data_IF_654480291644
#
_entry.id   IF_654480291644
#
_cell.length_a   1.000
_cell.length_b   1.000
_cell.length_c   1.000
_cell.angle_alpha   90.00
_cell.angle_beta   90.00
_cell.angle_gamma   90.00
#
_symmetry.space_group_name_H-M   'P 1'
#
loop_
_entity.id
_entity.type
_entity.pdbx_description
1 polymer ?
#
# COMPACT_ATOMS: atom_id res chain seq x y z
N UNK A 1 35.89 -2.86 8.41
CA UNK A 1 35.16 -1.77 8.02
C UNK A 1 33.93 -1.44 7.81
N UNK A 2 33.38 -1.04 9.30
CA UNK A 2 31.56 -1.16 9.50
C UNK A 2 30.90 0.15 8.70
N UNK A 3 30.36 -0.10 8.16
CA UNK A 3 29.55 0.75 7.41
C UNK A 3 28.58 1.71 8.43
N UNK A 4 29.02 2.93 8.73
CA UNK A 4 28.03 3.43 9.67
C UNK A 4 26.68 4.16 8.22
N UNK A 5 25.76 3.94 8.22
CA UNK A 5 24.96 4.51 7.61
C UNK A 5 23.93 5.06 8.60
N UNK A 6 24.52 6.61 9.14
CA UNK A 6 23.37 7.07 9.61
C UNK A 6 22.44 8.41 9.03
N UNK A 7 21.71 8.76 8.35
CA UNK A 7 21.13 9.50 7.87
C UNK A 7 19.76 9.25 7.39
N UNK A 8 18.68 10.02 7.48
CA UNK A 8 17.21 10.02 7.85
C UNK A 8 16.47 9.28 8.15
N UNK A 9 16.38 8.93 9.28
CA UNK A 9 15.25 8.07 10.39
C UNK A 9 14.23 9.12 10.92
N UNK A 10 14.35 10.48 11.10
CA UNK A 10 13.38 11.35 11.53
C UNK A 10 13.41 12.39 10.94
N UNK A 11 12.00 12.24 10.27
CA UNK A 11 11.37 13.31 9.53
C UNK A 11 10.25 12.70 8.79
N UNK A 12 8.75 12.87 9.68
CA UNK A 12 7.65 12.93 9.05
C UNK A 12 6.68 11.39 9.29
N UNK A 13 6.67 11.00 10.59
CA UNK A 13 5.51 10.58 10.64
C UNK A 13 4.40 11.21 11.05
N UNK A 14 3.66 11.53 9.58
CA UNK A 14 2.37 12.41 9.72
C UNK A 14 1.36 11.11 10.42
N UNK A 15 0.92 11.72 11.89
CA UNK A 15 -0.28 11.54 12.60
C UNK A 15 -1.43 10.83 11.42
N UNK A 16 -1.94 11.75 10.92
CA UNK A 16 -2.86 12.01 9.80
C UNK A 16 -2.95 10.12 9.16
N UNK A 17 -1.73 9.73 8.53
CA UNK A 17 -1.65 8.66 7.71
C UNK A 17 -1.32 7.41 8.43
N UNK A 18 -1.28 7.25 9.61
CA UNK A 18 -1.12 6.07 10.57
C UNK A 18 -2.14 5.12 10.45
N UNK A 19 -2.41 4.25 9.85
CA UNK A 19 -3.63 3.28 10.08
C UNK A 19 -3.13 1.99 11.15
N UNK A 20 -3.41 1.54 11.67
CA UNK A 20 -3.12 0.54 13.04
C UNK A 20 -4.39 -0.38 12.43
N UNK A 21 -3.56 -1.56 12.12
CA UNK A 21 -4.66 -2.82 11.71
C UNK A 21 -4.29 -3.71 12.93
N UNK A 22 -5.75 -3.98 13.68
CA UNK A 22 -5.47 -5.15 14.69
C UNK A 22 -4.91 -5.43 15.64
N UNK A 23 -5.20 -5.88 16.88
CA UNK A 23 -4.99 -6.40 18.52
C UNK A 23 -3.98 -7.87 17.83
N UNK A 24 -2.81 -8.14 17.71
CA UNK A 24 -2.34 -9.49 17.79
C UNK A 24 -1.79 -9.95 19.35
N UNK A 25 -2.40 -11.31 18.99
CA UNK A 25 -2.12 -12.38 20.26
C UNK A 25 -0.87 -12.66 20.45
N UNK A 26 0.06 -11.76 20.85
CA UNK A 26 1.64 -12.12 21.60
C UNK A 26 2.58 -11.99 20.48
N UNK A 27 2.11 -12.05 19.44
CA UNK A 27 2.94 -12.09 18.16
C UNK A 27 4.09 -10.85 17.60
N UNK A 28 5.00 -11.09 16.55
CA UNK A 28 5.67 -9.86 16.31
C UNK A 28 4.92 -8.79 15.61
N UNK A 29 5.59 -7.79 16.18
CA UNK A 29 4.69 -6.25 15.17
C UNK A 29 5.27 -5.98 14.43
N UNK A 30 4.79 -5.64 12.77
CA UNK A 30 5.18 -5.70 11.88
C UNK A 30 5.04 -4.29 11.28
N UNK A 31 6.48 -3.62 10.59
CA UNK A 31 6.31 -2.05 10.18
C UNK A 31 5.95 -2.81 8.43
N UNK A 32 5.22 -2.08 8.30
CA UNK A 32 5.09 -1.95 6.27
C UNK A 32 5.66 -0.22 6.19
N UNK A 33 6.33 -0.21 4.97
CA UNK A 33 7.16 0.77 4.76
C UNK A 33 6.09 1.62 3.29
N UNK A 34 5.70 2.45 3.13
CA UNK A 34 4.54 2.46 1.64
C UNK A 34 3.49 1.77 1.98
N UNK A 35 2.51 2.91 1.28
CA UNK A 35 0.81 2.62 1.28
C UNK A 35 0.67 2.45 -0.08
N UNK A 36 1.44 1.94 -1.08
CA UNK A 36 0.87 1.53 -2.48
C UNK A 36 0.51 0.37 -2.48
N UNK A 37 0.14 0.41 -3.57
CA UNK A 37 -0.22 -1.25 -4.21
C UNK A 37 0.03 -2.18 -3.12
N UNK A 38 1.78 -2.18 -2.97
CA UNK A 38 2.19 -3.78 -2.57
C UNK A 38 2.05 -3.24 -1.36
N UNK A 39 2.06 -2.24 -0.50
CA UNK A 39 2.11 -2.13 0.92
C UNK A 39 0.61 -2.44 1.49
N UNK A 40 -0.68 -2.19 0.89
CA UNK A 40 -1.61 -2.48 1.28
C UNK A 40 -2.16 -4.18 1.04
N UNK A 41 -1.45 -4.71 0.36
CA UNK A 41 -1.67 -6.08 -0.37
C UNK A 41 -0.81 -6.59 0.90
N UNK A 42 0.39 -6.19 1.33
CA UNK A 42 1.58 -6.54 2.38
C UNK A 42 0.84 -6.58 3.52
N UNK A 43 -0.03 -5.35 4.04
CA UNK A 43 -0.93 -5.22 5.26
C UNK A 43 -2.32 -6.04 5.30
N UNK A 44 -2.65 -6.11 4.07
CA UNK A 44 -3.91 -7.39 3.99
C UNK A 44 -3.81 -8.23 4.54
N UNK A 45 -2.72 -8.60 3.75
CA UNK A 45 -2.13 -10.58 4.56
C UNK A 45 -1.85 -10.73 5.42
N UNK A 46 -0.93 -9.98 6.19
CA UNK A 46 -0.24 -9.88 7.47
C UNK A 46 -1.66 -9.95 8.41
N UNK A 47 -2.84 -9.20 7.61
CA UNK A 47 -3.66 -9.07 9.37
C UNK A 47 -4.54 -10.04 9.20
N UNK A 48 -4.80 -10.87 7.80
CA UNK A 48 -5.53 -12.34 7.51
C UNK A 48 -4.60 -13.41 8.47
N UNK A 49 -3.46 -13.31 8.74
CA UNK A 49 -2.60 -14.15 9.57
C UNK A 49 -2.46 -13.64 10.77
N UNK A 50 -3.35 -12.71 11.20
CA UNK A 50 -3.46 -12.53 12.94
C UNK A 50 -1.96 -11.17 13.53
N UNK A 51 -1.24 -10.76 12.56
CA UNK A 51 -0.50 -10.10 12.55
C UNK A 51 -0.32 -8.48 13.25
N UNK A 52 0.39 -8.17 14.14
CA UNK A 52 -0.53 -6.60 14.39
C UNK A 52 0.27 -6.27 13.43
N UNK A 53 0.10 -5.57 12.38
CA UNK A 53 0.93 -4.45 11.20
C UNK A 53 0.45 -3.17 11.59
N UNK A 54 1.17 -2.30 11.02
CA UNK A 54 1.32 -0.82 11.02
C UNK A 54 2.01 0.06 9.86
N UNK A 55 1.18 0.29 9.04
CA UNK A 55 1.74 0.77 7.66
C UNK A 55 2.39 2.49 7.95
N UNK A 56 3.19 2.73 7.14
CA UNK A 56 3.63 4.07 7.50
C UNK A 56 3.90 4.54 5.89
N UNK A 57 2.55 5.48 5.79
CA UNK A 57 2.65 6.38 4.36
C UNK A 57 3.39 7.44 4.38
N UNK A 58 4.34 8.05 3.51
CA UNK A 58 5.27 9.05 3.47
C UNK A 58 4.12 10.37 3.47
N UNK A 59 3.36 10.06 1.94
CA UNK A 59 2.49 11.08 1.57
C UNK A 59 1.12 11.07 2.24
N UNK A 60 -0.10 11.73 2.29
CA UNK A 60 -1.11 12.02 2.93
C UNK A 60 -2.65 11.48 2.48
N UNK A 61 -2.17 10.20 1.34
CA UNK A 61 -3.17 9.45 0.73
C UNK A 61 -2.70 8.16 0.36
N UNK A 62 -3.39 7.12 0.15
CA UNK A 62 -2.99 5.93 0.15
C UNK A 62 -3.34 5.46 -1.76
N UNK A 63 -2.36 4.66 -1.99
CA UNK A 63 -2.49 4.46 -2.85
C UNK A 63 -1.36 4.67 -4.30
N UNK A 64 -0.22 5.57 -3.51
CA UNK A 64 1.58 5.64 -4.10
C UNK A 64 1.14 5.92 -5.67
N UNK A 65 2.09 5.30 -6.23
CA UNK A 65 1.86 6.61 -7.65
C UNK A 65 0.28 6.51 -8.16
N UNK A 66 -0.58 5.69 -7.55
CA UNK A 66 -2.05 5.89 -8.41
C UNK A 66 -2.61 7.38 -7.56
N UNK A 67 -1.69 7.88 -6.75
CA UNK A 67 -2.43 8.85 -6.57
C UNK A 67 -1.45 10.08 -6.76
N UNK A 68 -0.58 10.44 -7.69
CA UNK A 68 0.07 10.66 -8.63
C UNK A 68 -0.47 11.39 -9.68
N UNK A 69 -1.12 12.03 -10.17
CA UNK A 69 -1.97 12.15 -11.34
C UNK A 69 -1.36 12.45 -12.93
N UNK A 70 -0.42 11.50 -13.38
CA UNK A 70 -0.28 11.96 -14.73
C UNK A 70 -1.51 12.03 -15.37
N UNK A 71 -1.46 13.12 -16.41
CA UNK A 71 -2.47 13.02 -17.11
C UNK A 71 -2.38 12.21 -18.68
N UNK A 72 -3.68 11.45 -18.69
CA UNK A 72 -3.52 10.78 -19.67
C UNK A 72 -3.02 9.19 -19.22
N UNK A 73 -2.69 8.88 -18.34
CA UNK A 73 -2.28 7.96 -17.99
C UNK A 73 -2.95 6.93 -17.46
N UNK A 74 -2.71 5.15 -18.11
CA UNK A 74 -3.65 3.89 -17.84
C UNK A 74 -2.45 2.90 -17.36
N UNK A 75 -3.68 2.13 -17.04
CA UNK A 75 -2.82 0.78 -16.96
C UNK A 75 -2.52 0.24 -18.53
N UNK A 76 -1.53 -0.42 -18.91
CA UNK A 76 -1.45 -1.54 -20.06
C UNK A 76 -1.96 -2.40 -20.19
N UNK A 77 -2.49 -3.25 -19.15
CA UNK A 77 -3.14 -4.44 -18.97
C UNK A 77 -4.61 -4.17 -18.62
N UNK A 78 -5.19 -4.52 -18.81
CA UNK A 78 -7.00 -4.87 -18.63
C UNK A 78 -7.29 -5.05 -17.18
N UNK A 79 -8.16 -4.69 -17.18
CA UNK A 79 -8.76 -4.50 -14.87
C UNK A 79 -8.39 -5.65 -14.51
N UNK A 80 -9.24 -6.66 -14.95
CA UNK A 80 -9.12 -8.14 -14.36
C UNK A 80 -7.77 -8.10 -14.17
N UNK A 81 -6.85 -7.94 -15.04
CA UNK A 81 -5.40 -8.44 -14.54
C UNK A 81 -5.10 -7.65 -13.62
N UNK A 82 -5.16 -6.71 -13.03
CA UNK A 82 -4.80 -6.23 -12.23
C UNK A 82 -4.89 -5.82 -10.88
N UNK A 83 -6.25 -6.55 -10.88
CA UNK A 83 -7.06 -6.57 -9.00
C UNK A 83 -5.98 -7.72 -8.24
N UNK A 84 -6.49 -7.20 -7.02
CA UNK A 84 -5.80 -8.22 -5.96
C UNK A 84 -6.77 -9.81 -6.43
N UNK A 85 -6.20 -10.61 -6.42
CA UNK A 85 -6.42 -12.31 -6.65
C UNK A 85 -7.88 -12.44 -5.41
N UNK A 86 -8.21 -12.19 -4.73
CA UNK A 86 -9.55 -11.69 -3.82
C UNK A 86 -10.44 -11.30 -4.12
N UNK A 87 -10.14 -9.90 -4.60
CA UNK A 87 -11.26 -9.17 -5.14
C UNK A 87 -11.84 -9.27 -6.64
N UNK A 88 -13.11 -9.55 -6.90
CA UNK A 88 -13.78 -9.57 -7.92
C UNK A 88 -14.44 -8.44 -8.53
N UNK A 89 -13.49 -7.31 -9.33
CA UNK A 89 -14.22 -6.47 -9.49
C UNK A 89 -14.90 -6.43 -11.12
N UNK A 90 -15.87 -7.42 -11.26
CA UNK A 90 -16.63 -7.75 -12.58
C UNK A 90 -17.45 -6.63 -13.49
N UNK A 91 -17.31 -5.24 -13.13
CA UNK A 91 -17.99 -4.45 -14.43
C UNK A 91 -16.73 -3.79 -15.03
N UNK A 92 -16.88 -4.76 -16.83
CA UNK A 92 -16.32 -3.91 -17.63
C UNK A 92 -14.66 -4.55 -17.47
N UNK A 93 -14.48 -5.34 -17.30
CA UNK A 93 -13.02 -6.57 -17.48
C UNK A 93 -11.97 -6.24 -18.28
N UNK A 94 -12.59 -5.77 -19.56
CA UNK A 94 -11.64 -5.50 -20.49
C UNK A 94 -11.66 -4.21 -20.38
N UNK A 95 -12.25 -2.93 -19.80
CA UNK A 95 -11.81 -1.81 -20.05
C UNK A 95 -9.93 -1.60 -19.24
N UNK A 96 -9.13 -0.67 -19.49
CA UNK A 96 -7.72 -0.07 -19.28
C UNK A 96 -8.13 0.77 -18.52
N UNK A 97 -7.93 0.40 -17.06
CA UNK A 97 -7.92 1.45 -15.49
C UNK A 97 -7.20 2.87 -16.33
N UNK A 98 -7.81 4.00 -15.94
CA UNK A 98 -7.58 5.44 -16.05
C UNK A 98 -6.64 5.37 -14.27
N UNK A 99 -6.20 6.33 -14.12
CA UNK A 99 -5.38 6.68 -12.73
C UNK A 99 -6.51 7.10 -12.24
N UNK A 100 -7.13 7.91 -12.99
CA UNK A 100 -8.49 8.24 -12.05
C UNK A 100 -9.53 7.89 -11.87
N UNK A 101 -9.31 6.11 -11.96
CA UNK A 101 -10.09 5.25 -11.92
C UNK A 101 -9.86 4.21 -11.15
N UNK A 102 -8.80 4.44 -10.16
CA UNK A 102 -7.52 3.36 -9.42
C UNK A 102 -8.20 3.75 -8.39
#
# INVERSE_FOLDING_TARGET
QTFFFPFFFFFLVCPEATMAVGEGNGGFRVAVIGAGTAGVATARVLCEHGFDCVVFEKSNRVGGLWTENYYGASIQVPKHMYQYADVDQLEDASKFLRMDEV
#
